data_IF_210495404440
#
_entry.id   IF_210495404440
#
_cell.length_a   1.000
_cell.length_b   1.000
_cell.length_c   1.000
_cell.angle_alpha   90.00
_cell.angle_beta   90.00
_cell.angle_gamma   90.00
#
_symmetry.space_group_name_H-M   'P 1'
#
loop_
_entity.id
_entity.type
_entity.pdbx_description
1 polymer ?
#
# COMPACT_ATOMS: atom_id res chain seq x y z
N UNK A 1 5.65 -28.65 -1.26
CA UNK A 1 7.26 -28.62 -2.00
C UNK A 1 6.82 -29.00 -3.64
N UNK A 2 7.13 -28.07 -4.63
CA UNK A 2 7.28 -28.03 -5.68
C UNK A 2 8.52 -28.56 -6.07
N UNK A 3 9.33 -29.49 -6.68
CA UNK A 3 10.66 -29.71 -6.45
C UNK A 3 10.97 -29.63 -8.20
N UNK A 4 11.50 -28.63 -8.32
CA UNK A 4 11.48 -28.11 -9.94
C UNK A 4 13.07 -28.46 -10.36
N UNK A 5 12.69 -29.91 -10.84
CA UNK A 5 14.19 -30.63 -11.54
C UNK A 5 15.01 -29.00 -12.89
N UNK A 6 15.24 -28.57 -12.71
CA UNK A 6 15.82 -27.21 -13.35
C UNK A 6 17.30 -28.00 -14.20
N UNK A 7 17.04 -27.95 -15.36
CA UNK A 7 18.54 -28.16 -16.02
C UNK A 7 18.70 -27.21 -17.20
N UNK A 8 20.00 -26.45 -17.01
CA UNK A 8 20.93 -25.55 -17.96
C UNK A 8 20.33 -24.47 -18.01
N UNK A 9 19.11 -23.73 -18.43
CA UNK A 9 19.26 -22.18 -19.16
C UNK A 9 18.04 -21.39 -18.07
N UNK A 10 17.37 -22.42 -16.78
CA UNK A 10 16.79 -21.65 -15.53
C UNK A 10 17.87 -21.56 -14.58
N UNK A 11 18.76 -22.21 -14.59
CA UNK A 11 19.83 -21.56 -13.37
C UNK A 11 20.51 -20.15 -13.53
N UNK A 12 20.63 -20.01 -14.78
CA UNK A 12 21.36 -18.21 -15.28
C UNK A 12 20.40 -17.51 -14.25
N UNK A 13 19.06 -17.18 -14.55
CA UNK A 13 18.35 -16.12 -14.18
C UNK A 13 18.05 -16.50 -12.80
N UNK A 14 18.24 -17.56 -12.14
CA UNK A 14 17.98 -17.92 -10.85
C UNK A 14 19.39 -16.94 -10.20
N UNK A 15 20.43 -17.62 -10.39
CA UNK A 15 22.14 -16.90 -10.07
C UNK A 15 22.02 -15.29 -10.35
N UNK A 16 21.51 -14.80 -11.08
CA UNK A 16 21.45 -13.45 -11.68
C UNK A 16 20.90 -12.24 -11.10
N UNK A 17 19.17 -12.96 -10.76
CA UNK A 17 18.88 -11.84 -10.55
C UNK A 17 17.90 -12.49 -9.00
N UNK A 18 17.99 -13.49 -8.04
CA UNK A 18 17.74 -13.69 -7.11
C UNK A 18 16.01 -14.63 -7.21
N UNK A 19 15.78 -14.81 -8.90
CA UNK A 19 14.78 -15.55 -8.92
C UNK A 19 13.92 -16.46 -7.99
N UNK A 20 12.82 -16.40 -7.87
CA UNK A 20 12.43 -17.11 -6.21
C UNK A 20 11.08 -18.18 -6.73
N UNK A 21 10.76 -18.00 -8.12
CA UNK A 21 9.78 -18.58 -8.78
C UNK A 21 9.70 -18.85 -10.30
N UNK A 22 9.65 -20.07 -10.76
CA UNK A 22 9.76 -20.07 -12.77
C UNK A 22 8.44 -21.13 -12.46
N UNK A 23 7.49 -20.43 -13.82
CA UNK A 23 6.82 -21.99 -14.46
C UNK A 23 6.99 -22.26 -15.87
N UNK A 24 7.44 -22.69 -16.43
CA UNK A 24 7.23 -22.65 -18.06
C UNK A 24 6.15 -23.39 -18.56
N UNK A 25 5.93 -23.29 -19.96
CA UNK A 25 5.02 -23.62 -20.39
C UNK A 25 5.38 -23.87 -21.65
N UNK A 26 4.94 -25.06 -22.42
CA UNK A 26 5.38 -25.17 -24.48
C UNK A 26 4.08 -25.81 -24.84
N UNK A 27 3.83 -25.10 -26.16
CA UNK A 27 3.05 -26.08 -26.78
C UNK A 27 2.95 -25.51 -28.79
N UNK A 28 2.83 -26.66 -29.16
CA UNK A 28 2.94 -26.05 -30.73
C UNK A 28 2.48 -25.24 -30.96
N UNK A 29 1.57 -25.08 -31.20
CA UNK A 29 1.04 -23.34 -31.13
C UNK A 29 0.97 -22.37 -30.29
N UNK A 30 1.48 -22.24 -28.91
CA UNK A 30 1.39 -21.43 -28.31
C UNK A 30 2.92 -20.97 -28.35
N UNK A 31 3.76 -21.60 -28.78
CA UNK A 31 5.45 -21.44 -28.30
C UNK A 31 5.66 -21.87 -26.91
N UNK A 32 7.30 -20.70 -26.93
CA UNK A 32 7.24 -21.19 -25.13
C UNK A 32 6.91 -19.77 -24.72
N UNK A 33 6.30 -20.36 -23.47
CA UNK A 33 6.02 -19.37 -22.47
C UNK A 33 6.87 -19.55 -20.96
N UNK A 34 7.00 -18.66 -20.43
CA UNK A 34 7.26 -18.02 -19.29
C UNK A 34 6.66 -16.81 -18.18
N UNK A 35 6.36 -17.68 -16.68
CA UNK A 35 6.19 -16.67 -15.66
C UNK A 35 7.81 -17.09 -14.93
N UNK A 36 8.10 -15.68 -14.48
CA UNK A 36 9.26 -15.55 -13.69
C UNK A 36 8.93 -14.54 -12.61
N UNK A 37 9.32 -14.72 -11.25
CA UNK A 37 9.40 -13.89 -10.13
C UNK A 37 10.57 -14.00 -9.69
N UNK A 38 10.75 -12.78 -8.52
CA UNK A 38 11.96 -12.21 -8.68
C UNK A 38 12.18 -11.39 -7.80
N UNK A 39 12.77 -10.64 -6.61
CA UNK A 39 13.11 -9.95 -5.47
C UNK A 39 14.44 -9.52 -5.39
N UNK A 40 14.33 -8.38 -5.13
CA UNK A 40 15.70 -7.33 -4.67
C UNK A 40 15.21 -6.73 -3.76
N UNK A 41 15.98 -6.68 -2.50
CA UNK A 41 15.53 -5.83 -1.60
C UNK A 41 13.92 -5.83 -1.30
N UNK A 42 13.24 -4.85 -0.83
CA UNK A 42 11.30 -5.23 -0.88
C UNK A 42 10.94 -5.24 -1.60
N UNK A 43 11.15 -5.22 -3.31
CA UNK A 43 10.48 -4.67 -4.46
C UNK A 43 10.81 -6.36 -4.93
N UNK A 44 9.49 -6.69 -4.97
CA UNK A 44 9.45 -8.08 -5.52
C UNK A 44 8.78 -8.14 -7.44
N UNK A 45 9.60 -8.64 -7.98
CA UNK A 45 8.57 -8.46 -9.65
C UNK A 45 8.08 -10.06 -10.45
N UNK A 46 7.57 -9.33 -11.40
CA UNK A 46 6.72 -10.80 -11.94
C UNK A 46 6.71 -10.24 -13.22
N UNK A 47 7.42 -11.08 -14.34
CA UNK A 47 7.61 -11.33 -15.63
C UNK A 47 6.88 -12.49 -16.27
N UNK A 48 6.03 -11.61 -17.21
CA UNK A 48 5.15 -12.91 -18.43
C UNK A 48 5.55 -12.88 -19.68
N UNK A 49 5.87 -13.75 -20.19
CA UNK A 49 7.23 -13.71 -21.84
C UNK A 49 6.33 -14.90 -21.87
N UNK A 50 5.41 -14.79 -23.00
CA UNK A 50 4.91 -15.62 -24.27
C UNK A 50 5.01 -15.23 -25.49
N UNK A 51 4.86 -16.55 -25.82
CA UNK A 51 4.78 -17.07 -27.23
C UNK A 51 6.21 -16.74 -28.28
N UNK A 52 7.34 -17.33 -27.23
CA UNK A 52 8.79 -16.96 -28.29
C UNK A 52 8.87 -18.31 -28.80
N UNK A 53 10.15 -17.82 -29.90
CA UNK A 53 10.21 -18.73 -30.82
C UNK A 53 11.25 -20.27 -30.32
N UNK A 54 11.79 -19.74 -28.92
CA UNK A 54 12.76 -20.75 -28.64
C UNK A 54 12.70 -21.07 -26.70
N UNK A 55 13.09 -21.73 -26.03
CA UNK A 55 13.56 -21.79 -24.54
C UNK A 55 14.25 -20.75 -24.56
N UNK A 56 16.03 -20.47 -24.74
CA UNK A 56 16.61 -19.82 -25.09
C UNK A 56 16.13 -18.16 -24.68
N UNK A 57 14.81 -18.20 -25.80
CA UNK A 57 14.66 -16.38 -25.48
C UNK A 57 13.82 -16.31 -24.64
N UNK A 58 13.13 -17.08 -24.36
CA UNK A 58 11.73 -16.60 -23.26
C UNK A 58 12.88 -16.33 -22.19
N UNK A 59 13.32 -16.92 -21.79
CA UNK A 59 14.15 -16.87 -20.78
C UNK A 59 15.36 -15.52 -20.73
N UNK A 60 15.87 -14.61 -21.41
CA UNK A 60 16.96 -13.63 -22.20
C UNK A 60 15.72 -12.95 -21.37
N UNK A 61 14.41 -12.89 -22.71
CA UNK A 61 13.13 -11.75 -22.16
C UNK A 61 13.09 -11.22 -20.89
N UNK A 62 12.41 -12.56 -20.45
CA UNK A 62 12.24 -12.43 -18.91
C UNK A 62 13.46 -11.83 -18.22
N UNK A 63 14.50 -11.87 -17.82
CA UNK A 63 15.78 -11.44 -17.47
C UNK A 63 16.13 -9.33 -17.70
N UNK A 64 15.57 -9.72 -18.86
CA UNK A 64 15.29 -8.14 -19.43
C UNK A 64 14.52 -7.29 -18.82
N UNK A 65 13.62 -7.89 -18.84
CA UNK A 65 12.33 -7.12 -17.96
C UNK A 65 12.38 -7.27 -16.68
N UNK A 66 12.83 -7.92 -15.91
CA UNK A 66 13.44 -8.00 -14.49
C UNK A 66 14.42 -7.13 -14.28
N UNK A 67 15.42 -7.23 -14.97
CA UNK A 67 16.18 -6.17 -15.03
C UNK A 67 16.02 -4.79 -15.27
N UNK A 68 15.21 -4.55 -16.71
CA UNK A 68 14.59 -3.44 -16.53
C UNK A 68 13.79 -2.62 -15.29
N UNK A 69 13.31 -3.57 -14.93
CA UNK A 69 11.81 -3.08 -13.65
C UNK A 69 13.13 -2.57 -12.34
N UNK A 70 13.47 -3.66 -11.76
CA UNK A 70 14.98 -2.87 -11.03
C UNK A 70 15.29 -2.28 -11.27
N UNK A 71 15.95 -1.96 -12.12
CA UNK A 71 17.15 -0.55 -12.28
C UNK A 71 16.20 0.85 -12.55
N UNK A 72 14.87 0.86 -13.01
CA UNK A 72 13.81 1.94 -12.74
C UNK A 72 12.57 2.30 -11.95
N UNK A 73 12.58 1.22 -10.94
CA UNK A 73 11.57 1.05 -10.40
C UNK A 73 12.65 0.80 -8.90
N UNK A 74 11.42 1.59 -7.81
CA UNK A 74 11.93 1.28 -6.16
C UNK A 74 10.61 1.01 -5.89
N UNK A 75 10.64 0.27 -4.42
CA UNK A 75 9.30 -0.09 -3.49
C UNK A 75 9.69 0.03 -2.50
N UNK A 76 8.51 1.53 -2.06
CA UNK A 76 9.13 1.94 -0.31
C UNK A 76 7.55 1.51 0.31
N UNK A 77 8.26 1.53 1.80
CA UNK A 77 7.19 1.22 2.39
C UNK A 77 6.82 2.80 2.89
N UNK A 78 5.86 3.71 2.66
CA UNK A 78 5.70 5.38 3.23
C UNK A 78 5.31 5.15 4.95
N UNK A 79 4.58 4.47 5.20
CA UNK A 79 3.67 3.98 6.33
C UNK A 79 3.93 2.98 7.04
N UNK A 80 4.48 2.36 8.05
CA UNK A 80 5.06 1.77 8.83
C UNK A 80 3.83 1.09 9.35
N UNK A 81 3.71 -0.59 9.12
CA UNK A 81 2.62 -0.96 10.56
C UNK A 81 2.19 -0.39 11.57
N UNK A 82 1.27 0.12 12.51
CA UNK A 82 0.86 0.17 13.74
C UNK A 82 1.12 1.53 13.84
N UNK A 83 1.82 2.08 12.68
CA UNK A 83 1.96 3.72 12.97
C UNK A 83 1.18 4.77 12.75
N UNK A 84 1.13 5.61 13.59
CA UNK A 84 0.10 6.51 13.99
C UNK A 84 0.49 7.21 12.43
N UNK A 85 -0.70 7.86 11.31
CA UNK A 85 -0.58 8.21 10.64
C UNK A 85 -1.18 10.17 10.79
N UNK A 86 -1.86 10.21 11.36
CA UNK A 86 -2.90 11.20 12.06
C UNK A 86 -3.06 11.09 13.21
N UNK A 87 -3.90 12.62 14.23
CA UNK A 87 -4.30 12.34 15.39
C UNK A 87 -5.24 13.20 15.14
N UNK A 88 -6.39 12.52 14.84
CA UNK A 88 -7.89 13.14 14.64
C UNK A 88 -8.76 13.79 16.41
N UNK A 89 -9.58 14.69 16.00
CA UNK A 89 -10.50 15.10 16.79
C UNK A 89 -11.16 14.48 17.21
N UNK A 90 -11.80 13.56 18.56
CA UNK A 90 -13.22 12.82 18.67
C UNK A 90 -14.33 13.50 19.71
N UNK A 91 -15.02 13.63 19.40
CA UNK A 91 -15.94 14.13 20.23
C UNK A 91 -17.27 13.03 20.96
N UNK A 92 -17.57 13.38 21.97
CA UNK A 92 -17.99 12.50 23.38
C UNK A 92 -17.42 11.33 23.42
N UNK A 93 -15.76 11.32 23.47
CA UNK A 93 -15.41 10.35 23.67
C UNK A 93 -14.81 10.54 25.44
N UNK A 94 -13.95 9.14 26.13
CA UNK A 94 -13.00 9.44 26.96
C UNK A 94 -11.83 9.71 27.26
N UNK A 95 -11.77 9.78 25.62
CA UNK A 95 -10.69 10.71 25.09
C UNK A 95 -10.84 11.79 23.95
N UNK A 96 -10.38 13.06 23.96
CA UNK A 96 -10.21 13.97 22.71
C UNK A 96 -9.92 13.71 21.46
N UNK A 97 -8.80 12.88 21.51
CA UNK A 97 -8.13 12.40 20.52
C UNK A 97 -8.14 10.51 19.75
N UNK A 98 -7.70 10.19 18.87
CA UNK A 98 -8.20 9.09 18.23
C UNK A 98 -6.57 9.01 17.25
N UNK A 99 -6.45 8.18 17.47
CA UNK A 99 -4.81 7.94 16.38
C UNK A 99 -5.42 7.46 15.41
N UNK A 100 -5.41 7.66 14.22
CA UNK A 100 -5.52 7.10 12.86
C UNK A 100 -4.26 6.92 11.81
N UNK A 101 -4.54 5.60 11.29
CA UNK A 101 -3.49 4.56 10.91
C UNK A 101 -4.25 3.58 9.42
N UNK A 102 -3.00 3.37 9.03
CA UNK A 102 -3.09 2.30 7.80
C UNK A 102 -3.40 0.91 8.00
N UNK A 103 -3.13 1.30 9.45
CA UNK A 103 -3.54 -1.11 9.84
C UNK A 103 -2.54 -1.50 9.16
N UNK A 104 -2.33 -1.25 8.36
CA UNK A 104 -1.62 -2.77 7.50
C UNK A 104 0.21 -1.75 7.10
N UNK A 105 1.10 -2.53 6.78
CA UNK A 105 2.41 -2.26 6.20
C UNK A 105 1.90 -2.09 4.57
N UNK A 106 1.86 -0.76 4.18
CA UNK A 106 1.64 -0.98 2.91
C UNK A 106 3.23 -0.45 1.64
N UNK A 107 3.25 -1.38 1.20
CA UNK A 107 4.44 -0.95 0.23
C UNK A 107 3.84 -0.45 -1.03
N UNK A 108 4.46 0.60 -2.18
CA UNK A 108 3.97 1.19 -3.03
C UNK A 108 5.35 1.30 -4.03
N UNK A 109 5.13 0.43 -5.14
CA UNK A 109 6.24 0.71 -6.40
C UNK A 109 6.11 1.85 -7.37
N UNK A 110 6.98 2.59 -7.09
CA UNK A 110 7.06 3.95 -8.28
C UNK A 110 8.49 3.82 -8.96
N UNK A 111 8.64 4.57 -9.59
CA UNK A 111 10.14 5.12 -10.44
C UNK A 111 10.94 5.77 -9.54
N UNK A 112 12.29 4.96 -9.72
CA UNK A 112 12.87 5.36 -8.94
C UNK A 112 13.82 7.26 -8.93
N UNK A 113 13.99 7.81 -7.72
CA UNK A 113 14.05 9.30 -7.45
C UNK A 113 12.78 9.67 -7.81
N UNK A 114 11.27 9.59 -7.57
CA UNK A 114 10.29 10.00 -7.61
C UNK A 114 9.80 10.23 -5.81
N UNK A 115 10.60 9.54 -5.25
CA UNK A 115 10.00 9.07 -3.70
C UNK A 115 9.64 10.80 -3.01
N UNK A 116 10.26 12.12 -3.54
CA UNK A 116 10.39 13.68 -3.07
C UNK A 116 8.90 13.95 -3.37
N UNK A 117 8.04 13.24 -4.87
CA UNK A 117 7.06 14.04 -4.91
C UNK A 117 5.84 13.15 -4.60
N UNK A 118 5.95 11.70 -3.81
CA UNK A 118 4.99 11.02 -3.26
C UNK A 118 4.51 11.94 -1.84
N UNK A 119 3.34 12.75 -2.09
CA UNK A 119 2.63 13.22 -0.79
C UNK A 119 1.76 11.98 -0.57
N UNK A 120 1.53 11.99 0.84
CA UNK A 120 0.00 11.20 1.56
C UNK A 120 -0.77 12.53 1.98
N UNK A 121 -2.20 12.09 1.47
CA UNK A 121 -3.47 12.87 1.92
C UNK A 121 -4.44 12.03 2.51
N UNK A 122 -5.02 12.34 3.27
CA UNK A 122 -6.10 11.57 4.17
C UNK A 122 -7.41 12.46 3.76
N UNK A 123 -8.80 11.61 3.77
CA UNK A 123 -10.61 12.46 3.51
C UNK A 123 -11.06 11.40 4.97
N UNK A 124 -11.55 12.06 5.48
CA UNK A 124 -12.44 11.38 6.73
C UNK A 124 -13.94 11.25 5.62
N UNK A 125 -14.77 9.88 6.38
CA UNK A 125 -15.48 9.83 5.43
C UNK A 125 -16.98 10.60 6.03
N UNK A 126 -16.72 11.60 7.87
CA UNK A 126 -17.38 12.20 8.34
C UNK A 126 -16.73 13.42 9.10
N UNK A 127 -16.96 14.59 8.65
CA UNK A 127 -16.62 15.62 9.18
C UNK A 127 -16.16 15.86 10.38
N UNK A 128 -16.74 15.00 11.06
CA UNK A 128 -16.39 15.13 13.08
C UNK A 128 -16.21 13.13 12.80
N UNK A 129 -15.81 12.84 13.89
CA UNK A 129 -15.56 11.86 14.65
C UNK A 129 -16.25 11.77 15.70
N UNK A 130 -16.80 10.62 16.14
CA UNK A 130 -17.51 10.71 17.59
C UNK A 130 -17.79 9.63 18.28
N UNK A 131 -17.91 9.25 19.36
CA UNK A 131 -17.33 8.04 20.08
C UNK A 131 -18.46 6.91 20.30
N UNK A 132 -18.77 6.23 20.21
CA UNK A 132 -17.67 4.72 20.90
C UNK A 132 -17.05 4.85 19.32
N UNK A 133 -15.50 4.53 18.93
CA UNK A 133 -14.82 4.28 18.04
C UNK A 133 -14.22 2.81 18.23
N UNK A 134 -14.40 1.93 17.19
CA UNK A 134 -13.50 0.46 17.70
C UNK A 134 -12.16 0.47 16.92
N UNK A 135 -11.19 -0.35 17.82
CA UNK A 135 -9.89 -0.42 17.13
C UNK A 135 -10.32 -1.40 15.90
N UNK A 136 -9.50 -1.16 14.53
CA UNK A 136 -9.11 -1.35 12.88
C UNK A 136 -10.99 -0.64 12.16
N UNK A 137 -11.83 0.07 12.67
CA UNK A 137 -12.60 1.14 12.41
C UNK A 137 -12.76 1.37 11.42
N UNK A 138 -12.85 1.52 10.35
CA UNK A 138 -12.42 2.20 9.03
C UNK A 138 -13.42 3.24 9.42
N UNK A 139 -12.60 4.94 8.95
CA UNK A 139 -12.85 6.12 9.12
C UNK A 139 -13.02 7.11 8.13
N UNK A 140 -11.90 6.49 6.96
CA UNK A 140 -11.70 7.78 6.33
C UNK A 140 -10.79 6.54 5.03
N UNK A 141 -10.13 7.11 4.09
CA UNK A 141 -9.30 7.25 2.97
C UNK A 141 -7.74 7.61 3.16
N UNK A 142 -6.81 7.18 2.78
CA UNK A 142 -5.75 8.08 2.51
C UNK A 142 -5.23 7.57 1.60
N UNK A 143 -4.64 8.68 0.69
CA UNK A 143 -4.75 8.90 -0.61
C UNK A 143 -2.74 9.15 -0.74
N UNK A 144 -1.79 8.47 -1.35
CA UNK A 144 -0.77 8.62 -1.96
C UNK A 144 -1.23 8.78 -3.40
N UNK A 145 -0.57 10.05 -3.85
CA UNK A 145 -0.29 11.06 -4.86
C UNK A 145 1.27 10.87 -5.48
N UNK A 146 1.20 10.83 -6.59
CA UNK A 146 2.39 10.92 -6.82
C UNK A 146 2.73 11.94 -7.97
N UNK A 147 2.88 13.69 -8.35
CA UNK A 147 2.56 14.57 -9.40
C UNK A 147 1.52 14.60 -9.44
N UNK A 148 0.54 15.17 -8.21
CA UNK A 148 -1.01 14.84 -8.08
C UNK A 148 -1.94 13.88 -8.66
N UNK A 149 -1.28 12.89 -9.22
CA UNK A 149 -2.16 11.69 -9.64
C UNK A 149 -2.14 10.87 -8.34
N UNK A 150 -3.44 10.61 -8.07
CA UNK A 150 -3.51 9.14 -7.20
C UNK A 150 -2.90 8.00 -7.43
N UNK A 151 -2.08 7.52 -7.08
CA UNK A 151 -1.59 5.96 -7.35
C UNK A 151 -1.69 5.23 -6.35
N UNK A 152 -2.30 5.03 -4.83
CA UNK A 152 -2.67 4.06 -4.46
C UNK A 152 -3.66 5.05 -3.30
N UNK A 153 -4.59 3.86 -2.78
CA UNK A 153 -5.67 4.64 -1.65
C UNK A 153 -5.51 2.98 -1.22
N UNK A 154 -5.81 4.02 0.41
CA UNK A 154 -6.09 2.95 1.45
C UNK A 154 -6.66 3.39 2.40
N UNK A 155 -7.17 2.36 3.74
CA UNK A 155 -8.50 2.15 4.47
C UNK A 155 -7.68 3.46 5.58
N UNK A 156 -8.15 4.13 6.22
CA UNK A 156 -8.00 5.27 7.59
C UNK A 156 -8.52 4.47 8.83
N UNK A 157 -8.21 3.44 9.54
CA UNK A 157 -8.83 3.33 10.32
C UNK A 157 -8.09 3.62 12.00
N UNK A 158 -8.84 3.07 12.67
CA UNK A 158 -8.49 3.46 13.95
C UNK A 158 -7.57 2.81 14.72
N UNK A 159 -6.44 3.30 15.54
CA UNK A 159 -5.13 2.37 16.01
C UNK A 159 -5.93 2.13 17.66
N UNK A 160 -6.82 2.81 18.09
CA UNK A 160 -6.53 2.45 19.66
C UNK A 160 -8.09 2.87 20.14
N UNK A 161 -9.40 1.66 20.65
CA UNK A 161 -10.13 2.05 21.02
C UNK A 161 -10.62 3.28 21.51
N UNK A 162 -12.01 4.26 20.24
CA UNK A 162 -12.16 5.41 22.02
C UNK A 162 -13.46 5.50 22.61
N UNK A 163 -13.70 5.05 23.39
CA UNK A 163 -15.10 4.69 24.28
C UNK A 163 -15.73 5.99 24.44
N UNK A 164 -17.24 5.54 24.78
CA UNK A 164 -18.28 6.54 25.34
C UNK A 164 -17.10 7.34 26.68
N UNK A 165 -17.64 9.08 26.36
CA UNK A 165 -16.95 9.52 27.63
C UNK A 165 -18.19 9.83 29.11
N UNK A 166 -18.15 9.73 29.93
CA UNK A 166 -18.89 10.29 31.12
C UNK A 166 -19.68 11.34 30.60
N UNK A 167 -20.88 11.45 31.46
CA UNK A 167 -21.91 12.56 31.12
C UNK A 167 -21.17 13.62 31.12
N UNK A 168 -20.38 14.11 31.89
CA UNK A 168 -19.98 15.75 31.81
C UNK A 168 -19.19 15.87 31.12
N UNK A 169 -18.68 14.70 30.81
CA UNK A 169 -17.32 15.06 29.03
C UNK A 169 -18.70 15.50 27.97
N UNK A 170 -19.22 14.82 27.96
CA UNK A 170 -20.47 14.56 26.73
C UNK A 170 -21.79 15.65 26.78
N UNK A 171 -21.12 16.25 27.44
CA UNK A 171 -22.13 18.06 27.96
C UNK A 171 -21.39 18.78 27.50
N UNK A 172 -20.14 19.02 28.26
CA UNK A 172 -18.47 19.79 28.04
C UNK A 172 -19.01 19.51 26.07
N UNK A 173 -18.46 18.16 25.69
CA UNK A 173 -18.41 18.39 24.50
C UNK A 173 -19.30 18.99 23.57
N UNK A 174 -21.08 18.60 23.84
CA UNK A 174 -22.22 19.15 23.10
C UNK A 174 -22.03 20.48 23.11
N UNK A 175 -21.97 21.08 24.68
CA UNK A 175 -21.59 22.92 23.95
C UNK A 175 -20.07 23.41 23.06
N UNK A 176 -18.78 22.71 23.32
CA UNK A 176 -18.19 23.23 22.44
C UNK A 176 -18.22 22.98 20.68
N UNK A 177 -19.26 21.92 20.29
CA UNK A 177 -19.43 21.23 18.91
C UNK A 177 -20.12 22.79 18.38
N UNK A 178 -20.95 23.33 19.49
CA UNK A 178 -22.28 24.42 18.71
C UNK A 178 -21.57 25.49 18.82
N UNK A 179 -20.66 25.68 19.74
CA UNK A 179 -19.78 27.46 19.58
C UNK A 179 -19.13 26.84 18.21
N UNK A 180 -18.65 25.31 18.16
CA UNK A 180 -17.59 25.71 16.94
C UNK A 180 -17.96 25.34 15.68
N UNK A 181 -19.98 25.02 15.68
CA UNK A 181 -20.78 25.35 14.48
C UNK A 181 -21.07 26.70 13.83
N UNK A 182 -21.03 27.24 15.07
CA UNK A 182 -21.40 28.51 15.17
C UNK A 182 -20.48 29.79 14.67
N UNK A 183 -19.18 29.56 15.22
CA UNK A 183 -17.82 30.62 14.95
C UNK A 183 -17.56 29.63 13.02
N UNK A 184 -17.53 28.63 12.99
CA UNK A 184 -17.15 28.24 11.64
C UNK A 184 -18.10 28.93 10.70
N UNK A 185 -19.52 29.49 10.69
CA UNK A 185 -20.16 29.86 9.54
C UNK A 185 -20.05 31.63 9.66
N UNK A 186 -19.28 32.09 10.78
CA UNK A 186 -19.03 33.61 10.39
C UNK A 186 -17.23 34.12 9.93
N UNK A 187 -17.19 33.01 9.58
CA UNK A 187 -15.46 33.23 8.46
C UNK A 187 -15.69 32.53 7.16
N UNK A 188 -16.78 31.83 7.10
CA UNK A 188 -17.18 31.40 5.35
C UNK A 188 -17.33 32.39 4.43
#
# INVERSE_FOLDING_TARGET
EISCSLVGSEMCIRDSLNADGVKTGTTAGAGYNLVSSATQGDMRLIAVVLGTKTDRIRFNESEKLLTWGFRFYETVTPIKPDATFVTQRVWFGDSSEAKLGAGEAGSITLPKGQLKNLKASYTLNQPQLTAPLEKGQVVGTIDFKLNDKTIEQRPLIVMEPVKEGGFFSRMIDFVLMKLHGWFGSWFS
#
